data_IF_714557593535
#
_entry.id   IF_714557593535
#
_cell.length_a   1.000
_cell.length_b   1.000
_cell.length_c   1.000
_cell.angle_alpha   90.00
_cell.angle_beta   90.00
_cell.angle_gamma   90.00
#
_symmetry.space_group_name_H-M   'P 1'
#
loop_
_entity.id
_entity.type
_entity.pdbx_description
1 polymer ?
#
# COMPACT_ATOMS: atom_id res chain seq x y z
N UNK A 1 -0.28 23.47 15.02
CA UNK A 1 -0.94 22.57 14.31
C UNK A 1 -0.48 22.62 12.43
N UNK A 2 0.55 22.38 11.60
CA UNK A 2 0.62 22.84 10.06
C UNK A 2 -0.29 21.51 9.74
N UNK A 3 -1.22 21.78 9.04
CA UNK A 3 -1.83 20.88 8.06
C UNK A 3 -1.31 20.58 6.73
N UNK A 4 -1.30 18.96 6.85
CA UNK A 4 -0.75 18.02 5.82
C UNK A 4 -1.42 17.86 4.85
N UNK A 5 -1.68 17.97 3.65
CA UNK A 5 -2.25 17.15 2.51
C UNK A 5 -1.55 16.49 1.30
N UNK A 6 -2.04 15.50 1.60
CA UNK A 6 -1.64 14.00 0.71
C UNK A 6 -2.78 13.88 -0.50
N UNK A 7 -2.21 14.12 -1.80
CA UNK A 7 -3.28 13.93 -2.84
C UNK A 7 -2.74 12.35 -3.82
N UNK A 8 -3.43 11.47 -4.46
CA UNK A 8 -2.75 10.83 -4.90
C UNK A 8 -4.26 10.21 -6.07
N UNK A 9 -3.84 9.82 -7.20
CA UNK A 9 -4.92 9.16 -8.52
C UNK A 9 -5.09 7.72 -8.25
N UNK A 10 -6.10 7.03 -7.94
CA UNK A 10 -6.37 5.74 -8.37
C UNK A 10 -7.10 5.58 -9.56
N UNK A 11 -6.58 5.16 -10.48
CA UNK A 11 -7.42 4.34 -11.34
C UNK A 11 -7.59 2.54 -11.62
N UNK A 12 -8.40 2.32 -11.92
CA UNK A 12 -9.27 1.02 -12.03
C UNK A 12 -8.70 0.83 -13.70
N UNK A 13 -7.79 -0.55 -13.59
CA UNK A 13 -7.31 -0.42 -15.27
C UNK A 13 -8.31 -2.02 -15.10
N UNK A 14 -9.13 -2.42 -14.82
CA UNK A 14 -9.58 -4.15 -14.55
C UNK A 14 -10.94 -4.51 -15.25
N UNK A 15 -11.28 -3.46 -16.57
CA UNK A 15 -12.23 -3.36 -16.89
C UNK A 15 -11.88 -4.15 -18.69
N UNK A 16 -12.09 -5.36 -18.79
CA UNK A 16 -12.21 -5.51 -19.86
C UNK A 16 -12.79 -5.23 -21.29
N UNK A 17 -13.84 -4.31 -21.08
CA UNK A 17 -14.46 -4.03 -21.96
C UNK A 17 -15.87 -4.18 -21.35
N UNK A 18 -16.72 -5.08 -20.93
CA UNK A 18 -18.01 -5.10 -20.39
C UNK A 18 -18.47 -4.22 -18.28
N UNK A 19 -17.44 -3.53 -18.31
CA UNK A 19 -17.24 -3.05 -17.17
C UNK A 19 -17.56 -4.10 -15.96
N UNK A 20 -18.53 -3.94 -14.66
CA UNK A 20 -18.95 -4.97 -13.93
C UNK A 20 -20.10 -5.65 -14.29
N UNK A 21 -20.42 -5.53 -15.41
CA UNK A 21 -21.83 -6.19 -15.46
C UNK A 21 -22.01 -8.26 -14.83
N UNK A 22 -20.65 -8.53 -14.75
CA UNK A 22 -20.59 -10.02 -14.36
C UNK A 22 -19.79 -9.78 -13.01
N UNK A 23 -19.86 -10.36 -12.21
CA UNK A 23 -18.80 -10.22 -11.19
C UNK A 23 -17.77 -10.82 -11.13
N UNK A 24 -17.48 -12.12 -11.92
CA UNK A 24 -16.29 -12.38 -11.92
C UNK A 24 -15.63 -12.02 -13.63
N UNK A 25 -16.47 -11.16 -14.02
CA UNK A 25 -15.92 -10.64 -15.90
C UNK A 25 -15.10 -9.46 -15.38
N UNK A 26 -14.53 -8.90 -14.68
CA UNK A 26 -13.82 -8.09 -14.65
C UNK A 26 -12.50 -8.47 -13.57
N UNK A 27 -11.23 -7.32 -13.82
CA UNK A 27 -9.89 -7.87 -12.78
C UNK A 27 -9.92 -6.86 -11.59
N UNK A 28 -9.21 -7.18 -10.79
CA UNK A 28 -9.16 -6.16 -9.57
C UNK A 28 -8.12 -5.48 -9.47
N UNK A 29 -7.41 -5.33 -10.70
CA UNK A 29 -5.90 -4.27 -11.00
C UNK A 29 -6.50 -3.20 -11.46
N UNK A 30 -5.25 -2.17 -10.42
CA UNK A 30 -5.81 -0.76 -10.57
C UNK A 30 -3.92 -0.45 -10.81
N UNK A 31 -4.02 1.33 -10.60
CA UNK A 31 -2.63 2.21 -10.33
C UNK A 31 -3.09 3.07 -9.42
N UNK A 32 -2.29 2.96 -8.77
CA UNK A 32 -2.21 4.16 -8.03
C UNK A 32 -0.61 5.11 -8.25
N UNK A 33 -1.45 6.62 -8.86
CA UNK A 33 -0.41 7.46 -9.57
C UNK A 33 -0.35 8.71 -8.52
N UNK A 34 1.16 9.16 -7.93
CA UNK A 34 1.46 10.20 -7.24
C UNK A 34 2.25 11.26 -7.89
N UNK A 35 2.03 12.80 -8.32
CA UNK A 35 3.07 13.34 -8.75
C UNK A 35 4.56 12.92 -8.43
N UNK A 36 5.23 12.82 -9.08
CA UNK A 36 6.81 12.85 -9.41
C UNK A 36 7.16 11.11 -8.92
N UNK A 37 6.25 10.35 -8.57
CA UNK A 37 7.19 8.95 -8.14
C UNK A 37 6.09 8.13 -9.22
N UNK A 38 6.90 6.88 -9.39
CA UNK A 38 6.52 5.60 -9.93
C UNK A 38 5.32 5.14 -9.80
N UNK A 39 4.71 5.02 -10.42
CA UNK A 39 3.23 4.13 -10.85
C UNK A 39 3.46 3.12 -9.95
N UNK A 40 2.29 2.94 -9.13
CA UNK A 40 2.16 1.49 -8.06
C UNK A 40 1.35 0.45 -8.39
N UNK A 41 1.60 -0.25 -9.21
CA UNK A 41 0.65 -1.32 -9.45
C UNK A 41 0.28 -2.02 -8.38
N UNK A 42 -1.47 -2.21 -8.49
CA UNK A 42 -2.32 -3.06 -7.29
C UNK A 42 -3.13 -3.89 -7.47
N UNK A 43 -3.76 -5.17 -6.96
CA UNK A 43 -4.83 -5.77 -7.13
C UNK A 43 -5.61 -6.04 -6.08
N UNK A 44 -6.97 -6.23 -5.67
CA UNK A 44 -7.50 -7.34 -4.63
C UNK A 44 -6.28 -8.05 -3.97
N UNK A 45 -6.60 -8.69 -2.66
CA UNK A 45 -6.10 -10.08 -2.25
C UNK A 45 -6.79 -11.57 -3.33
N UNK A 46 -6.09 -11.91 -3.41
CA UNK A 46 -6.58 -13.23 -4.22
C UNK A 46 -7.91 -13.93 -3.78
N UNK A 47 -8.12 -13.95 -2.66
CA UNK A 47 -9.55 -14.49 -2.10
C UNK A 47 -10.52 -13.32 -2.38
N UNK A 48 -10.21 -12.35 -2.98
CA UNK A 48 -11.68 -11.77 -3.56
C UNK A 48 -10.94 -11.32 -4.91
N UNK A 49 -9.94 -12.57 -5.91
CA UNK A 49 -10.30 -12.66 -7.14
C UNK A 49 -9.10 -11.59 -7.70
N UNK A 50 -8.18 -10.97 -7.19
CA UNK A 50 -7.15 -10.39 -7.41
C UNK A 50 -5.66 -11.42 -8.07
N UNK A 51 -4.83 -10.27 -7.84
CA UNK A 51 -3.83 -10.88 -8.82
C UNK A 51 -2.57 -10.80 -7.82
N UNK A 52 -2.18 -12.13 -7.52
CA UNK A 52 -1.10 -12.57 -6.28
C UNK A 52 0.40 -11.74 -6.40
N UNK A 53 0.72 -11.16 -7.97
CA UNK A 53 1.91 -10.53 -8.28
C UNK A 53 2.47 -9.23 -7.84
N UNK A 54 0.90 -8.82 -7.71
CA UNK A 54 0.62 -6.88 -7.50
C UNK A 54 -0.06 -6.77 -5.71
N UNK A 55 0.77 -5.50 -5.64
CA UNK A 55 0.66 -5.51 -3.70
C UNK A 55 -1.93 -5.30 -3.56
N UNK A 56 -1.74 -5.85 -2.47
CA UNK A 56 -3.08 -5.84 -2.17
C UNK A 56 -3.27 -4.64 -1.36
N UNK A 57 -4.11 -3.60 -0.55
CA UNK A 57 -4.52 -3.07 -0.29
C UNK A 57 -4.31 -3.13 1.32
N UNK A 58 -4.12 -4.61 2.12
CA UNK A 58 -3.78 -5.08 3.29
C UNK A 58 -2.45 -4.82 3.69
N UNK A 59 -1.50 -5.10 2.25
CA UNK A 59 -0.12 -5.23 2.35
C UNK A 59 0.20 -3.37 2.53
N UNK A 60 -0.59 -2.94 1.58
CA UNK A 60 -0.02 -1.69 1.93
C UNK A 60 -0.69 -0.93 2.81
N UNK A 61 -1.69 -1.39 3.78
CA UNK A 61 -1.86 -1.18 4.90
C UNK A 61 -0.86 -1.10 6.06
N UNK A 62 -0.38 -2.53 5.89
CA UNK A 62 0.56 -3.05 7.29
C UNK A 62 1.87 -2.17 6.56
N UNK A 63 2.20 -1.65 5.49
CA UNK A 63 3.07 -1.57 4.70
C UNK A 63 3.57 0.51 5.42
N UNK A 64 3.01 1.05 5.12
CA UNK A 64 2.69 2.94 6.01
C UNK A 64 2.13 2.46 7.04
N UNK A 65 1.65 1.22 8.08
CA UNK A 65 1.84 1.86 9.74
C UNK A 65 3.55 1.39 9.92
N UNK A 66 4.34 0.12 9.35
CA UNK A 66 5.52 -0.21 9.69
C UNK A 66 6.61 0.85 9.32
N UNK A 67 5.77 1.42 8.51
CA UNK A 67 7.14 2.47 7.80
C UNK A 67 7.32 3.45 8.80
N UNK A 68 5.69 4.10 8.97
CA UNK A 68 5.91 5.32 10.20
C UNK A 68 6.27 4.90 11.65
N UNK A 69 6.32 3.77 12.15
CA UNK A 69 6.74 3.48 13.41
C UNK A 69 8.31 3.46 13.06
N UNK A 70 9.11 3.02 12.00
CA UNK A 70 10.43 2.81 12.23
C UNK A 70 10.88 3.94 12.02
N UNK A 71 10.47 5.33 10.89
CA UNK A 71 10.89 6.44 10.75
C UNK A 71 10.66 7.33 12.15
N UNK A 72 9.46 7.01 13.14
CA UNK A 72 9.58 7.60 14.29
C UNK A 72 10.52 7.03 15.40
N UNK A 73 10.73 5.52 15.49
CA UNK A 73 11.89 4.85 15.99
C UNK A 73 13.36 5.45 15.67
N UNK A 74 13.57 5.71 14.41
CA UNK A 74 14.91 6.00 14.02
C UNK A 74 14.85 7.66 14.57
N UNK A 75 13.68 8.70 14.59
CA UNK A 75 14.31 10.13 15.04
C UNK A 75 14.21 10.02 16.29
N UNK A 76 13.82 9.46 17.34
CA UNK A 76 13.97 9.22 18.55
C UNK A 76 15.34 8.38 19.02
N UNK A 77 16.30 7.77 18.45
CA UNK A 77 17.45 7.22 18.34
C UNK A 77 18.43 8.49 18.11
N UNK A 78 17.95 9.15 17.07
CA UNK A 78 18.75 10.35 16.79
C UNK A 78 18.86 11.47 17.71
N UNK A 79 17.54 11.69 18.25
CA UNK A 79 17.52 12.72 19.37
C UNK A 79 18.66 12.40 21.14
N UNK A 80 18.26 10.74 20.76
CA UNK A 80 19.09 10.30 22.02
C UNK A 80 20.35 9.77 21.73
N UNK A 81 21.19 10.21 20.78
CA UNK A 81 22.35 10.09 19.95
C UNK A 81 22.49 8.34 20.21
N UNK A 82 21.65 7.70 19.88
CA UNK A 82 22.11 6.20 19.47
C UNK A 82 22.70 6.09 18.13
N UNK A 83 23.08 5.21 18.15
CA UNK A 83 23.91 5.04 16.85
C UNK A 83 23.14 4.03 15.71
N UNK A 84 21.69 3.58 14.77
CA UNK A 84 21.52 3.11 14.21
C UNK A 84 22.10 2.79 13.17
N UNK A 85 22.47 1.84 12.68
CA UNK A 85 23.49 1.59 11.22
C UNK A 85 22.30 0.31 10.47
N UNK A 86 21.50 -0.39 11.17
CA UNK A 86 20.39 -1.28 10.52
C UNK A 86 19.26 -1.41 11.02
N UNK A 87 18.08 -1.20 10.80
CA UNK A 87 16.77 -1.77 10.84
C UNK A 87 16.37 -2.58 9.84
N UNK A 88 15.83 -3.73 10.27
CA UNK A 88 14.67 -5.21 9.47
C UNK A 88 13.67 -4.98 10.53
N UNK A 89 12.32 -5.25 10.21
CA UNK A 89 11.46 -5.82 10.53
C UNK A 89 10.55 -7.21 9.95
N UNK A 90 9.64 -7.79 10.60
CA UNK A 90 9.05 -8.72 9.63
C UNK A 90 7.39 -8.51 10.19
N UNK A 91 6.81 -7.00 9.67
CA UNK A 91 4.66 -7.29 10.51
C UNK A 91 4.39 -7.94 9.80
N UNK A 92 2.85 -8.25 10.32
CA UNK A 92 1.89 -9.16 10.00
C UNK A 92 0.70 -8.32 10.41
N UNK A 93 -0.14 -8.60 9.22
CA UNK A 93 -1.54 -8.31 9.85
C UNK A 93 -2.81 -9.76 9.37
N UNK A 94 -3.49 -9.11 9.86
CA UNK A 94 -4.72 -10.28 10.12
C UNK A 94 -5.88 -9.65 9.88
N UNK A 95 -6.58 -9.95 9.15
CA UNK A 95 -7.85 -9.22 8.72
C UNK A 95 -8.69 -10.76 9.31
N UNK A 96 -10.06 -10.33 9.54
CA UNK A 96 -11.04 -11.40 9.73
C UNK A 96 -11.87 -11.05 9.19
N UNK A 97 -13.09 -11.84 8.30
CA UNK A 97 -13.96 -11.49 7.57
C UNK A 97 -14.95 -12.38 7.74
#
# INVERSE_FOLDING_TARGET
MTEHHYQMILTWTGNKGQGTKEYRGYERSFVLACEGKPDLVGSADPMFLGDKTKYNPEELLVAALTSCHMLSYLHQCAENKIIVTQYRDQPNGTMKI
#
